data_IF_062336015288
#
_entry.id   IF_062336015288
#
_cell.length_a   1.000
_cell.length_b   1.000
_cell.length_c   1.000
_cell.angle_alpha   90.00
_cell.angle_beta   90.00
_cell.angle_gamma   90.00
#
_symmetry.space_group_name_H-M   'P 1'
#
loop_
_entity.id
_entity.type
_entity.pdbx_description
1 polymer ?
#
# COMPACT_ATOMS: atom_id res chain seq x y z
N UNK A 1 -38.03 28.49 46.92
CA UNK A 1 -37.56 28.58 45.44
C UNK A 1 -36.34 28.50 45.56
N UNK A 2 -35.99 27.16 45.04
CA UNK A 2 -34.44 26.50 45.24
C UNK A 2 -34.08 26.57 43.91
N UNK A 3 -33.15 27.24 43.23
CA UNK A 3 -32.67 27.47 42.18
C UNK A 3 -31.78 26.40 41.74
N UNK A 4 -31.58 25.83 41.02
CA UNK A 4 -30.85 24.40 40.21
C UNK A 4 -29.77 25.48 39.65
N UNK A 5 -28.42 25.15 39.48
CA UNK A 5 -27.64 25.71 38.86
C UNK A 5 -27.12 24.28 37.74
N UNK A 6 -27.20 24.49 36.82
CA UNK A 6 -26.65 23.40 35.85
C UNK A 6 -25.65 23.72 35.13
N UNK A 7 -24.31 22.86 36.14
CA UNK A 7 -22.97 23.11 35.35
C UNK A 7 -22.92 22.20 34.16
N UNK A 8 -22.86 22.69 32.62
CA UNK A 8 -22.52 22.37 31.79
C UNK A 8 -20.94 21.92 31.34
N UNK A 9 -20.77 20.71 31.88
CA UNK A 9 -19.02 20.21 31.67
C UNK A 9 -18.88 20.00 30.54
N UNK A 10 -18.44 21.09 29.51
CA UNK A 10 -18.09 20.61 28.43
C UNK A 10 -16.90 19.51 28.29
N UNK A 11 -17.05 18.49 27.94
CA UNK A 11 -16.03 17.38 27.84
C UNK A 11 -15.31 17.87 26.04
N UNK A 12 -14.48 18.64 26.45
CA UNK A 12 -13.59 18.77 25.16
C UNK A 12 -12.86 17.18 24.79
N UNK A 13 -13.41 17.14 23.13
CA UNK A 13 -12.96 15.87 22.17
C UNK A 13 -11.89 16.40 22.18
N UNK A 14 -10.68 15.96 23.09
CA UNK A 14 -9.55 15.85 22.12
C UNK A 14 -9.78 14.72 21.46
N UNK A 15 -9.41 15.29 20.06
CA UNK A 15 -8.58 14.21 19.04
C UNK A 15 -7.63 13.91 19.09
N UNK A 16 -7.38 12.82 19.71
CA UNK A 16 -6.11 11.85 19.32
C UNK A 16 -6.29 12.46 17.82
N UNK A 17 -4.99 13.13 17.49
CA UNK A 17 -4.20 12.95 16.24
C UNK A 17 -3.60 11.35 16.00
N UNK A 18 -4.48 10.31 15.36
CA UNK A 18 -3.70 9.21 15.19
C UNK A 18 -2.68 9.61 14.64
N UNK A 19 -1.10 9.48 15.28
CA UNK A 19 0.09 9.35 14.45
C UNK A 19 -0.20 8.18 13.15
N UNK A 20 -0.08 9.20 11.90
CA UNK A 20 0.16 8.40 10.76
C UNK A 20 1.40 7.11 10.78
N UNK A 21 -0.16 5.98 10.69
CA UNK A 21 1.13 4.93 11.11
C UNK A 21 2.06 4.66 10.06
N UNK A 22 3.62 4.83 9.99
CA UNK A 22 4.30 4.17 9.18
C UNK A 22 4.36 3.12 8.91
N UNK A 23 4.09 2.13 7.97
CA UNK A 23 4.33 1.07 7.02
C UNK A 23 5.34 0.88 6.66
N UNK A 24 7.09 0.03 7.31
CA UNK A 24 8.13 -0.39 6.39
C UNK A 24 7.98 -1.28 5.38
N UNK A 25 8.95 -1.21 4.47
CA UNK A 25 9.04 -2.40 3.54
C UNK A 25 10.65 -2.66 3.73
N UNK A 26 11.04 -3.89 4.09
CA UNK A 26 12.43 -4.11 4.40
C UNK A 26 12.94 -5.46 3.03
N UNK A 27 14.06 -5.49 2.15
CA UNK A 27 14.92 -5.82 1.51
C UNK A 27 14.50 -7.38 2.24
N UNK A 28 14.50 -8.44 1.56
CA UNK A 28 14.71 -9.74 2.66
C UNK A 28 13.53 -10.47 2.97
N UNK A 29 13.52 -11.36 3.92
CA UNK A 29 12.46 -12.56 4.31
C UNK A 29 12.41 -11.81 5.62
N UNK A 30 13.44 -10.57 6.28
CA UNK A 30 13.06 -10.06 8.02
C UNK A 30 12.77 -8.83 7.68
N UNK A 31 11.95 -8.21 8.35
CA UNK A 31 11.73 -7.11 8.69
C UNK A 31 12.56 -6.58 9.80
N UNK A 32 13.79 -6.33 9.06
CA UNK A 32 15.10 -5.71 10.57
C UNK A 32 16.26 -4.56 9.89
N UNK A 33 16.97 -4.44 10.28
CA UNK A 33 17.20 -3.31 9.43
C UNK A 33 16.81 -2.11 8.95
N UNK A 34 17.40 -1.36 7.79
CA UNK A 34 17.16 -0.25 6.99
C UNK A 34 15.85 -0.78 5.81
N UNK A 35 15.05 -0.03 6.34
CA UNK A 35 13.84 -0.37 5.48
C UNK A 35 13.65 0.51 3.74
N UNK A 36 13.37 -0.06 3.16
CA UNK A 36 13.86 0.11 1.70
C UNK A 36 12.69 1.72 0.94
N UNK A 37 11.86 1.40 1.54
CA UNK A 37 10.83 1.93 1.73
C UNK A 37 9.47 2.34 2.49
N UNK A 38 9.25 3.59 3.19
CA UNK A 38 8.60 3.85 3.94
C UNK A 38 6.94 4.45 3.36
N UNK A 39 5.63 3.93 4.42
CA UNK A 39 4.65 4.27 3.29
C UNK A 39 3.80 4.98 4.28
N UNK A 40 3.36 6.24 4.53
CA UNK A 40 2.13 6.85 5.39
C UNK A 40 1.15 6.60 5.03
N UNK A 41 0.48 5.84 5.79
CA UNK A 41 -0.59 5.47 5.83
C UNK A 41 -1.61 7.11 5.40
N UNK A 42 -1.35 8.04 6.69
CA UNK A 42 -2.22 8.96 6.53
C UNK A 42 -2.53 9.44 5.06
N UNK A 43 -1.21 9.91 4.64
CA UNK A 43 -1.17 11.05 3.43
C UNK A 43 -1.05 10.06 2.01
N UNK A 44 -0.86 8.81 2.42
CA UNK A 44 -0.68 7.69 0.95
C UNK A 44 0.48 8.21 0.42
N UNK A 45 1.93 8.53 1.06
CA UNK A 45 2.84 8.88 0.83
C UNK A 45 3.67 7.49 0.40
N UNK A 46 4.55 7.42 -0.28
CA UNK A 46 5.84 6.24 -0.44
C UNK A 46 6.76 7.00 -0.24
N UNK A 47 8.26 7.02 0.49
CA UNK A 47 8.81 7.71 0.54
C UNK A 47 10.25 6.78 0.44
N UNK A 48 11.34 6.85 -0.54
CA UNK A 48 12.36 6.16 -0.29
C UNK A 48 13.53 5.94 0.75
N UNK A 49 13.44 4.72 1.31
CA UNK A 49 14.51 4.58 2.62
C UNK A 49 13.63 4.46 4.02
N UNK A 50 13.85 4.42 5.36
CA UNK A 50 13.47 4.14 6.29
C UNK A 50 12.44 5.39 7.20
N UNK A 51 12.23 6.44 6.80
CA UNK A 51 11.95 7.35 6.99
C UNK A 51 10.86 7.85 6.37
N UNK A 52 9.46 8.48 6.62
CA UNK A 52 8.70 8.82 5.44
C UNK A 52 8.82 10.41 5.99
N UNK A 53 9.77 11.20 5.31
CA UNK A 53 10.35 11.91 5.69
C UNK A 53 11.08 12.97 3.91
N UNK A 54 10.72 14.18 3.84
CA UNK A 54 11.07 15.22 2.64
C UNK A 54 10.53 14.78 1.42
N UNK A 55 10.83 14.32 0.20
CA UNK A 55 10.20 14.09 -1.01
C UNK A 55 9.66 12.87 -1.02
N UNK A 56 8.27 12.43 -1.38
CA UNK A 56 7.91 11.22 -1.26
C UNK A 56 8.34 10.53 -3.23
N UNK A 57 8.85 10.01 -3.71
CA UNK A 57 8.99 8.92 -4.21
C UNK A 57 7.27 8.73 -5.37
N UNK A 58 6.42 8.38 -4.55
CA UNK A 58 4.86 8.21 -4.90
C UNK A 58 3.74 8.02 -4.02
N UNK A 59 2.75 8.58 -4.80
CA UNK A 59 1.58 9.05 -3.79
C UNK A 59 0.22 8.19 -4.14
N UNK A 60 -0.08 7.43 -3.74
CA UNK A 60 -1.63 6.76 -4.01
C UNK A 60 -2.78 7.85 -3.23
N UNK A 61 -3.30 8.07 -4.43
CA UNK A 61 -5.03 8.28 -4.01
C UNK A 61 -5.66 7.41 -3.75
N UNK A 62 -6.41 7.14 -2.44
CA UNK A 62 -7.37 5.95 -2.43
C UNK A 62 -9.24 6.29 -3.14
N UNK A 63 -9.20 7.46 -3.31
CA UNK A 63 -10.32 8.38 -3.65
C UNK A 63 -10.76 7.54 -5.26
N UNK A 64 -9.54 7.53 -5.87
CA UNK A 64 -9.20 7.86 -7.01
C UNK A 64 -8.70 6.23 -7.98
N UNK A 65 -8.46 5.79 -6.61
CA UNK A 65 -7.20 4.15 -7.00
C UNK A 65 -6.17 4.36 -8.06
N UNK A 66 -5.81 5.96 -8.17
CA UNK A 66 -4.44 6.37 -8.88
C UNK A 66 -3.31 7.00 -8.38
N UNK A 67 -2.17 6.68 -8.58
CA UNK A 67 -0.80 6.35 -8.12
C UNK A 67 -0.02 7.23 -9.34
N UNK A 68 0.46 8.11 -8.55
CA UNK A 68 1.43 9.33 -8.99
C UNK A 68 2.60 9.34 -9.02
N UNK A 69 3.39 9.84 -9.64
CA UNK A 69 5.11 10.14 -9.25
C UNK A 69 5.04 11.10 -8.30
N UNK A 70 5.95 10.81 -7.72
CA UNK A 70 6.35 12.24 -6.58
C UNK A 70 5.80 12.53 -5.32
N UNK A 71 5.46 13.82 -4.90
CA UNK A 71 5.30 14.22 -3.77
C UNK A 71 3.19 14.58 -3.58
N UNK A 72 3.13 14.82 -4.96
CA UNK A 72 1.50 15.14 -5.39
C UNK A 72 0.39 14.61 -6.07
N UNK A 73 -0.22 14.86 -5.82
CA UNK A 73 -1.62 13.74 -6.70
C UNK A 73 -2.32 14.92 -7.65
N UNK A 74 -1.64 15.50 -8.65
CA UNK A 74 -1.63 16.42 -9.04
C UNK A 74 -0.73 15.83 -10.61
N UNK A 75 -1.34 16.48 -11.80
CA UNK A 75 -1.34 15.61 -13.54
C UNK A 75 -1.56 14.47 -13.83
N UNK A 76 -0.69 13.82 -14.50
CA UNK A 76 -1.10 12.64 -15.16
C UNK A 76 -0.60 11.12 -13.64
N UNK A 77 -1.33 10.38 -13.79
CA UNK A 77 -1.25 9.56 -12.82
C UNK A 77 -0.36 8.36 -13.70
N UNK A 78 0.68 7.66 -12.91
CA UNK A 78 1.32 6.61 -13.50
C UNK A 78 0.80 5.31 -13.84
N UNK A 79 -0.35 5.28 -12.79
CA UNK A 79 -0.88 4.15 -12.80
C UNK A 79 -1.86 4.17 -12.20
N UNK A 80 -3.26 3.27 -12.46
CA UNK A 80 -4.18 3.17 -11.47
C UNK A 80 -4.53 1.75 -11.12
N UNK A 81 -5.15 1.86 -9.91
CA UNK A 81 -5.36 0.60 -9.45
C UNK A 81 -7.01 -0.01 -9.40
N UNK A 82 -7.46 -0.63 -10.51
CA UNK A 82 -9.09 -0.88 -10.37
C UNK A 82 -9.57 -2.24 -8.99
N UNK A 83 -9.63 -1.55 -8.16
CA UNK A 83 -10.34 -2.56 -7.09
C UNK A 83 -11.34 -3.36 -7.54
N UNK A 84 -12.05 -3.14 -8.19
CA UNK A 84 -13.45 -4.38 -9.02
C UNK A 84 -12.75 -5.69 -9.26
N UNK A 85 -11.85 -4.84 -10.43
CA UNK A 85 -10.88 -6.26 -10.87
C UNK A 85 -9.77 -6.37 -10.36
N UNK A 86 -9.17 -5.92 -9.61
CA UNK A 86 -8.03 -6.49 -8.76
C UNK A 86 -6.81 -6.22 -9.86
N UNK A 87 -7.11 -4.99 -10.91
CA UNK A 87 -6.30 -5.00 -12.07
C UNK A 87 -5.25 -3.49 -11.90
N UNK A 88 -3.74 -3.47 -11.98
CA UNK A 88 -3.28 -2.51 -11.73
C UNK A 88 -2.64 -1.98 -13.34
N UNK A 89 -3.38 -0.86 -14.29
CA UNK A 89 -3.23 -0.37 -15.70
C UNK A 89 -2.02 0.56 -15.25
N UNK A 90 -1.19 0.73 -16.11
CA UNK A 90 -0.45 1.87 -17.05
C UNK A 90 -1.20 3.17 -17.02
N UNK A 91 -0.94 4.61 -16.94
CA UNK A 91 -1.57 5.48 -16.87
C UNK A 91 -2.61 6.12 -15.72
N UNK A 92 -3.08 6.82 -16.65
CA UNK A 92 -4.16 7.81 -15.72
C UNK A 92 -5.59 6.90 -15.87
N UNK A 93 -5.97 6.22 -16.83
CA UNK A 93 -7.35 5.83 -17.02
C UNK A 93 -6.90 3.85 -16.49
N UNK A 94 -8.13 3.34 -16.33
CA UNK A 94 -8.34 2.30 -16.23
C UNK A 94 -8.91 1.26 -17.57
N UNK A 95 -8.08 1.51 -18.47
CA UNK A 95 -8.14 1.19 -19.96
C UNK A 95 -7.04 0.60 -20.68
N UNK A 96 -7.58 -0.50 -21.71
CA UNK A 96 -6.55 -1.36 -22.35
C UNK A 96 -5.96 -2.18 -21.59
N UNK A 97 -4.78 -3.21 -22.19
CA UNK A 97 -4.44 -4.07 -20.67
C UNK A 97 -3.60 -3.70 -19.55
N UNK A 98 -3.95 -4.56 -18.57
CA UNK A 98 -3.30 -4.01 -17.29
C UNK A 98 -2.03 -4.82 -17.41
N UNK A 99 -0.87 -4.14 -16.43
CA UNK A 99 0.54 -4.17 -16.45
C UNK A 99 0.44 -6.02 -15.27
N UNK A 100 -0.39 -5.70 -14.42
CA UNK A 100 -0.75 -6.72 -13.19
C UNK A 100 -1.70 -6.81 -12.95
N UNK A 101 -2.24 -8.23 -12.47
CA UNK A 101 -3.90 -8.09 -11.91
C UNK A 101 -3.70 -9.16 -10.80
N UNK A 102 -4.11 -9.66 -9.70
CA UNK A 102 -4.02 -10.28 -8.13
C UNK A 102 -5.34 -11.24 -8.08
N UNK A 103 -4.88 -11.93 -7.62
CA UNK A 103 -5.59 -12.87 -7.20
C UNK A 103 -5.44 -13.67 -6.19
N UNK A 104 -6.31 -14.63 -5.40
CA UNK A 104 -6.69 -15.33 -4.33
C UNK A 104 -6.36 -14.38 -2.77
N UNK A 105 -6.36 -14.83 -2.27
CA UNK A 105 -6.46 -14.04 -0.70
C UNK A 105 -4.86 -14.57 -0.26
N UNK A 106 -4.79 -15.59 0.00
CA UNK A 106 -3.80 -16.30 0.62
C UNK A 106 -3.19 -17.47 0.66
N UNK A 107 -2.36 -17.39 -0.32
CA UNK A 107 -1.86 -16.78 -0.44
C UNK A 107 -2.09 -15.35 -1.59
N UNK A 108 -2.27 -14.18 -1.54
CA UNK A 108 -2.46 -13.43 -2.62
C UNK A 108 -1.46 -13.71 -4.18
N UNK A 109 -1.79 -13.78 -5.05
CA UNK A 109 -1.17 -14.33 -5.87
C UNK A 109 -1.28 -12.83 -7.61
N UNK A 110 -0.13 -12.11 -7.72
CA UNK A 110 0.26 -11.24 -8.32
C UNK A 110 0.43 -11.90 -9.73
N UNK A 111 -0.14 -11.75 -11.03
CA UNK A 111 0.44 -12.14 -12.21
C UNK A 111 0.27 -10.94 -12.92
N UNK A 112 1.38 -11.15 -14.33
CA UNK A 112 1.75 -10.07 -15.33
C UNK A 112 0.72 -9.85 -16.19
N UNK A 113 0.48 -8.86 -16.75
CA UNK A 113 -0.72 -8.49 -17.58
C UNK A 113 -2.26 -8.42 -17.26
N UNK A 114 -3.13 -8.97 -17.98
CA UNK A 114 -4.39 -8.31 -17.82
C UNK A 114 -5.21 -9.78 -17.31
N UNK A 115 -4.87 -11.00 -17.21
CA UNK A 115 -5.69 -12.12 -16.32
C UNK A 115 -5.05 -13.10 -15.64
N UNK A 116 -5.26 -13.53 -14.44
CA UNK A 116 -4.98 -14.66 -13.60
C UNK A 116 -4.46 -15.71 -14.14
N UNK A 117 -3.73 -15.66 -15.43
CA UNK A 117 -3.85 -17.24 -15.90
C UNK A 117 -2.45 -17.16 -15.68
N UNK A 118 -1.91 -19.03 -15.92
CA UNK A 118 -0.47 -19.11 -15.93
C UNK A 118 0.63 -19.01 -14.37
N UNK A 119 1.63 -18.75 -14.31
CA UNK A 119 2.69 -18.89 -12.92
C UNK A 119 2.33 -17.14 -12.53
N UNK A 120 2.08 -17.10 -11.53
CA UNK A 120 2.46 -15.78 -10.92
C UNK A 120 3.54 -15.00 -10.90
N UNK A 121 4.20 -14.03 -10.93
CA UNK A 121 5.62 -13.50 -10.41
C UNK A 121 5.45 -12.99 -9.33
N UNK A 122 4.30 -12.93 -8.21
CA UNK A 122 4.58 -12.71 -6.82
C UNK A 122 3.54 -13.43 -6.13
N UNK A 123 4.42 -13.87 -4.74
CA UNK A 123 3.49 -14.56 -3.69
C UNK A 123 3.22 -13.38 -2.75
N UNK A 124 2.07 -12.85 -2.45
CA UNK A 124 1.97 -12.22 -0.98
C UNK A 124 1.25 -13.23 0.60
N UNK A 125 2.20 -13.31 1.65
CA UNK A 125 1.81 -14.05 2.62
C UNK A 125 1.43 -13.09 3.39
N UNK A 126 0.14 -12.89 4.19
CA UNK A 126 -0.34 -11.86 5.05
C UNK A 126 -0.59 -12.67 6.74
N UNK A 127 0.49 -12.08 7.19
CA UNK A 127 0.38 -12.17 8.92
C UNK A 127 0.68 -11.77 9.46
N UNK A 128 1.73 -11.90 10.66
CA UNK A 128 2.14 -10.86 11.88
C UNK A 128 3.05 -9.34 10.96
N UNK A 129 3.74 -10.61 10.13
CA UNK A 129 4.92 -9.36 8.63
C UNK A 129 4.15 -10.14 7.37
N UNK A 130 3.65 -9.14 6.91
CA UNK A 130 3.15 -9.73 5.50
C UNK A 130 4.54 -9.88 4.10
N UNK A 131 4.64 -10.33 3.83
CA UNK A 131 5.94 -11.01 2.98
C UNK A 131 5.37 -11.30 1.63
N UNK A 132 6.24 -10.60 0.69
CA UNK A 132 6.77 -10.67 -0.81
C UNK A 132 7.35 -11.69 -1.43
N UNK A 133 6.93 -13.03 -1.78
CA UNK A 133 7.58 -13.67 -2.52
C UNK A 133 7.97 -13.79 -3.91
N UNK A 134 9.28 -14.21 -4.75
CA UNK A 134 9.21 -14.51 -6.22
C UNK A 134 8.48 -15.34 -6.58
N UNK A 135 7.75 -15.55 -7.65
CA UNK A 135 7.01 -16.77 -8.01
C UNK A 135 5.29 -17.10 -7.32
N UNK A 136 5.41 -18.14 -8.06
CA UNK A 136 3.69 -18.34 -7.55
C UNK A 136 3.30 -18.84 -6.31
N UNK A 137 4.53 -19.10 -5.67
CA UNK A 137 4.17 -19.48 -3.89
C UNK A 137 4.75 -18.71 -3.23
N UNK A 138 4.36 -18.73 -2.02
CA UNK A 138 5.24 -18.09 -0.75
C UNK A 138 5.87 -19.48 -0.12
N UNK A 139 7.05 -19.54 -0.79
CA UNK A 139 7.69 -20.42 0.26
C UNK A 139 9.42 -19.85 0.09
N UNK A 140 9.82 -20.61 0.70
CA UNK A 140 11.50 -20.46 1.23
C UNK A 140 11.55 -18.69 1.30
N UNK A 141 13.16 -18.02 0.93
CA UNK A 141 12.91 -16.35 1.15
C UNK A 141 11.92 -16.02 0.62
N UNK A 142 11.64 -14.80 1.50
CA UNK A 142 10.77 -13.95 0.95
C UNK A 142 11.72 -12.60 0.35
N UNK A 143 11.52 -11.95 -0.97
CA UNK A 143 12.39 -10.91 -1.40
C UNK A 143 12.02 -9.63 -0.69
N UNK A 144 10.91 -9.44 0.32
CA UNK A 144 10.66 -8.64 1.02
C UNK A 144 9.58 -8.80 2.58
N UNK A 145 10.07 -8.01 2.84
CA UNK A 145 9.00 -8.01 4.35
C UNK A 145 8.48 -6.53 4.52
N UNK A 146 7.01 -6.59 4.85
CA UNK A 146 6.46 -5.76 5.08
C UNK A 146 5.77 -5.38 6.62
N UNK A 147 6.65 -4.66 7.38
CA UNK A 147 5.72 -4.21 9.02
C UNK A 147 4.91 -3.24 9.24
N UNK A 148 3.94 -3.19 9.56
CA UNK A 148 2.11 -2.44 8.81
C UNK A 148 1.20 -2.62 7.86
N UNK A 149 0.08 -2.11 7.87
CA UNK A 149 -0.09 -2.10 6.92
C UNK A 149 -0.16 -1.46 5.43
N UNK A 150 -0.47 -1.69 4.50
CA UNK A 150 -0.60 -1.47 3.02
C UNK A 150 -1.77 -1.52 2.14
N UNK A 151 -2.50 -0.34 1.35
CA UNK A 151 -3.88 -0.97 1.01
C UNK A 151 -2.87 -2.18 -0.42
N UNK A 152 -3.88 -2.36 -1.07
CA UNK A 152 -3.83 -3.99 -2.23
C UNK A 152 -3.55 -3.54 -3.22
N UNK A 153 -3.92 -2.06 -3.47
CA UNK A 153 -3.19 -1.04 -4.65
C UNK A 153 -1.53 -0.94 -4.36
N UNK A 154 -1.01 -0.60 -3.34
CA UNK A 154 0.18 -0.67 -2.87
C UNK A 154 0.80 -1.49 -3.22
N UNK A 155 0.38 -2.87 -2.45
CA UNK A 155 1.36 -4.45 -2.69
C UNK A 155 1.46 -4.27 -4.26
N UNK A 156 0.39 -4.46 -5.14
CA UNK A 156 0.20 -4.83 -6.46
C UNK A 156 1.08 -4.13 -7.10
N UNK A 157 0.96 -2.60 -6.88
CA UNK A 157 1.90 -1.67 -7.65
C UNK A 157 3.40 -1.92 -7.04
N UNK A 158 4.02 -2.25 -5.75
CA UNK A 158 4.92 -2.31 -5.67
C UNK A 158 5.86 -4.07 -6.11
N UNK A 159 5.20 -4.76 -5.85
CA UNK A 159 5.27 -6.15 -6.96
C UNK A 159 5.75 -5.88 -8.11
N UNK A 160 4.76 -5.31 -8.96
CA UNK A 160 5.06 -4.58 -10.45
C UNK A 160 6.42 -4.14 -10.01
N UNK A 161 6.93 -3.35 -9.27
CA UNK A 161 8.52 -2.37 -9.61
C UNK A 161 9.47 -2.78 -9.18
N UNK A 162 9.16 -3.81 -8.13
CA UNK A 162 10.33 -4.69 -7.46
C UNK A 162 10.69 -6.19 -7.83
N UNK A 163 9.70 -7.10 -8.34
CA UNK A 163 9.62 -8.25 -8.69
C UNK A 163 9.42 -8.33 -10.01
N UNK A 164 8.94 -7.79 -10.90
CA UNK A 164 8.22 -7.54 -12.65
C UNK A 164 9.76 -7.17 -13.25
#
# INVERSE_FOLDING_TARGET
MKIFLSIIAAIGIVKLNAMADTTRIYAGHNATGSAIYAYDTGSGRLYKGHNAIGSAAWIYDSRSGRIFRGHNATGSAAFIYDGSSCRLYAGHNAVGAATAVAAGSSPLRIFSGHNATGSAFCAVDSGATTRMYRGHNATGSAAYAIKGDLPAAVIVFLAEKLLD
#
